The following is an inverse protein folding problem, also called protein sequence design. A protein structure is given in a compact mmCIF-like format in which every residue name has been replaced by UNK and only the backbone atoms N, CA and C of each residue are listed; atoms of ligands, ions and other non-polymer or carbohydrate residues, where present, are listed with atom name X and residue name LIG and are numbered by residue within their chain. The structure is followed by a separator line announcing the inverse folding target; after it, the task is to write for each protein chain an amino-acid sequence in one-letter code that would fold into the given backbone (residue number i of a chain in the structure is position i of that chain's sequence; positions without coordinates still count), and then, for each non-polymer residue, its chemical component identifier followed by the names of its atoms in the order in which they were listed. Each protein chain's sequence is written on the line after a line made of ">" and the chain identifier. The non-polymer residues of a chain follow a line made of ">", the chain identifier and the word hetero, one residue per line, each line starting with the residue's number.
data_IF_297737273391
#
_entry.id   IF_297737273391
#
_cell.length_a   1.000
_cell.length_b   1.000
_cell.length_c   1.000
_cell.angle_alpha   90.00
_cell.angle_beta   90.00
_cell.angle_gamma   90.00
#
_symmetry.space_group_name_H-M   'P 1'
#
loop_
_entity.id
_entity.type
_entity.pdbx_description
1 polymer ?
#
# COMPACT_ATOMS: atom_id res chain seq x y z
N UNK A 1 -5.80 51.70 -39.04
CA UNK A 1 -6.21 51.20 -37.81
C UNK A 1 -7.07 49.82 -38.02
N UNK A 2 -5.94 48.80 -37.07
CA UNK A 2 -7.04 47.55 -37.19
C UNK A 2 -6.51 47.47 -35.20
N UNK A 3 -7.15 46.89 -34.73
CA UNK A 3 -6.65 46.86 -33.12
C UNK A 3 -6.61 44.97 -33.38
N UNK A 4 -6.15 44.09 -32.46
CA UNK A 4 -6.55 43.95 -30.71
C UNK A 4 -5.37 42.83 -30.71
N UNK A 5 -4.56 42.86 -29.26
CA UNK A 5 -4.31 42.24 -28.19
C UNK A 5 -5.45 40.61 -28.53
N UNK A 6 -4.51 39.37 -28.54
CA UNK A 6 -5.90 37.95 -27.57
C UNK A 6 -3.92 37.40 -27.02
N UNK A 7 -3.60 37.46 -26.28
CA UNK A 7 -2.81 36.98 -25.06
C UNK A 7 -4.27 35.55 -24.53
N UNK A 8 -4.24 35.21 -24.89
CA UNK A 8 -5.02 33.87 -24.20
C UNK A 8 -4.29 32.48 -24.09
N UNK A 9 -3.32 32.01 -23.76
CA UNK A 9 -3.86 31.21 -22.27
C UNK A 9 -3.72 29.59 -22.43
N UNK A 10 -2.65 29.28 -22.80
CA UNK A 10 -2.07 27.47 -22.42
C UNK A 10 -2.98 27.46 -21.22
N UNK A 11 -3.69 26.48 -21.07
CA UNK A 11 -4.35 25.68 -20.57
C UNK A 11 -3.49 24.58 -19.79
N UNK A 12 -2.38 24.90 -18.32
CA UNK A 12 -1.46 24.27 -17.65
C UNK A 12 -2.25 23.32 -16.98
N UNK A 13 -3.02 22.56 -17.33
CA UNK A 13 -3.88 21.96 -16.65
C UNK A 13 -4.57 20.47 -16.99
N UNK A 14 -3.37 19.31 -17.10
CA UNK A 14 -3.27 17.90 -17.32
C UNK A 14 -2.64 17.14 -15.79
N UNK A 15 -1.62 18.09 -15.29
CA UNK A 15 -1.28 16.75 -14.07
C UNK A 15 -2.57 16.29 -13.50
N UNK A 16 -2.96 15.30 -13.94
CA UNK A 16 -4.29 14.12 -13.53
C UNK A 16 -3.29 13.52 -13.18
N UNK A 17 -3.42 13.01 -11.82
CA UNK A 17 -3.07 10.93 -11.46
C UNK A 17 -4.06 9.88 -11.92
N UNK A 18 -3.16 9.46 -13.44
CA UNK A 18 -3.80 8.52 -14.15
C UNK A 18 -3.54 7.38 -13.07
N UNK A 19 -4.10 7.20 -12.00
CA UNK A 19 -4.02 5.99 -10.89
C UNK A 19 -5.98 6.11 -11.07
N UNK A 20 -6.31 4.24 -11.21
CA UNK A 20 -7.46 4.39 -10.44
C UNK A 20 -7.07 4.50 -8.69
N UNK A 21 -8.07 5.53 -8.68
CA UNK A 21 -8.38 5.76 -7.03
C UNK A 21 -9.58 4.57 -6.69
N UNK A 22 -8.77 3.56 -6.68
CA UNK A 22 -9.82 2.75 -5.73
C UNK A 22 -9.58 3.48 -4.15
N UNK A 23 -10.52 5.05 -4.51
CA UNK A 23 -11.18 5.29 -2.99
C UNK A 23 -12.20 4.29 -2.02
N UNK A 24 -12.27 3.32 -2.80
CA UNK A 24 -12.97 2.33 -1.93
C UNK A 24 -12.21 1.65 -0.41
N UNK A 25 -12.81 2.21 0.37
CA UNK A 25 -11.89 2.13 2.03
C UNK A 25 -12.15 0.58 2.14
N UNK A 26 -10.92 0.25 1.93
CA UNK A 26 -11.04 -1.27 2.51
C UNK A 26 -10.90 -1.43 3.95
N UNK A 27 -12.56 -1.55 4.36
CA UNK A 27 -12.55 -1.76 5.95
C UNK A 27 -12.35 -3.56 6.12
N UNK A 28 -11.24 -3.33 6.71
CA UNK A 28 -10.50 -4.36 7.28
C UNK A 28 -11.56 -4.76 8.54
N UNK A 29 -12.36 -5.83 8.24
CA UNK A 29 -12.85 -6.40 9.29
C UNK A 29 -12.24 -6.66 10.71
N UNK A 30 -13.15 -5.20 11.69
CA UNK A 30 -12.31 -4.85 12.79
C UNK A 30 -12.24 -6.42 13.44
N UNK A 31 -10.53 -7.29 13.55
CA UNK A 31 -10.21 -8.01 14.53
C UNK A 31 -10.66 -7.43 15.78
N UNK A 32 -11.37 -8.55 15.94
CA UNK A 32 -12.40 -8.54 17.40
C UNK A 32 -11.61 -7.98 18.49
N UNK A 33 -11.88 -6.81 19.39
CA UNK A 33 -10.71 -6.55 20.76
C UNK A 33 -10.24 -7.86 20.98
N UNK A 34 -8.94 -8.28 21.31
CA UNK A 34 -8.33 -9.67 21.70
C UNK A 34 -8.96 -9.34 23.10
N UNK A 35 -9.56 -10.98 23.73
CA UNK A 35 -9.98 -10.62 25.12
C UNK A 35 -8.91 -9.90 25.72
N UNK A 36 -9.03 -9.15 26.60
CA UNK A 36 -8.33 -8.24 27.25
C UNK A 36 -7.02 -9.22 27.83
N UNK A 37 -5.94 -9.43 27.20
CA UNK A 37 -4.66 -10.69 27.83
C UNK A 37 -4.81 -9.61 29.47
N UNK A 38 -4.90 -10.47 30.25
CA UNK A 38 -4.87 -9.86 31.59
C UNK A 38 -3.57 -9.70 32.38
N UNK A 39 -3.21 -8.35 32.94
CA UNK A 39 -1.66 -7.79 32.63
C UNK A 39 -0.70 -8.98 33.62
N UNK A 40 0.32 -8.70 32.58
CA UNK A 40 1.18 -9.90 32.61
C UNK A 40 1.96 -9.28 33.79
N UNK A 41 1.41 -10.48 35.15
CA UNK A 41 1.81 -9.74 35.97
C UNK A 41 4.08 -10.19 36.65
N UNK A 42 4.20 -9.69 34.82
CA UNK A 42 5.80 -9.47 35.32
C UNK A 42 6.32 -8.17 35.75
N UNK A 43 6.85 -8.67 36.98
CA UNK A 43 7.25 -7.17 38.11
C UNK A 43 8.43 -5.93 36.81
N UNK A 44 8.25 -5.45 37.22
CA UNK A 44 8.83 -4.44 36.68
C UNK A 44 10.27 -3.81 37.62
N UNK A 45 11.68 -3.31 37.21
CA UNK A 45 12.07 -2.36 38.01
C UNK A 45 11.98 -1.11 38.00
N UNK A 46 12.76 0.24 39.20
CA UNK A 46 12.12 1.38 38.63
C UNK A 46 12.35 1.76 37.61
N UNK A 47 12.99 1.48 36.71
CA UNK A 47 13.15 2.11 35.12
C UNK A 47 12.14 1.66 33.71
N UNK A 48 11.05 0.89 34.54
CA UNK A 48 10.19 -0.47 33.94
C UNK A 48 11.01 -1.37 33.02
N UNK A 49 11.46 -2.08 33.18
CA UNK A 49 12.12 -2.99 32.63
C UNK A 49 12.00 -4.19 33.25
N UNK A 50 11.60 -5.22 32.91
CA UNK A 50 11.22 -6.62 33.09
C UNK A 50 12.33 -7.40 34.24
N UNK A 51 12.09 -7.41 35.77
CA UNK A 51 13.24 -8.30 36.60
C UNK A 51 13.16 -9.53 35.88
N UNK A 52 14.45 -10.03 35.85
CA UNK A 52 14.63 -11.48 35.46
C UNK A 52 15.27 -11.90 36.68
N UNK A 53 14.43 -13.04 35.82
CA UNK A 53 14.10 -14.33 37.14
C UNK A 53 12.64 -14.11 38.30
N UNK A 54 12.56 -12.68 37.77
CA UNK A 54 11.01 -12.07 38.80
C UNK A 54 9.48 -13.21 38.60
N UNK A 55 9.15 -14.05 39.14
CA UNK A 55 8.09 -14.58 38.32
C UNK A 55 6.78 -13.55 39.27
N UNK A 56 5.56 -14.08 38.17
CA UNK A 56 4.45 -13.49 39.05
C UNK A 56 4.21 -13.58 40.63
N UNK A 57 3.62 -12.71 41.34
CA UNK A 57 3.13 -13.49 42.48
C UNK A 57 2.09 -13.91 42.95
N UNK A 58 1.32 -13.97 41.73
CA UNK A 58 0.34 -15.01 41.83
C UNK A 58 0.17 -15.22 40.33
N UNK A 59 -0.61 -16.72 40.48
CA UNK A 59 -1.35 -17.50 38.93
C UNK A 59 -2.46 -16.46 38.70
N UNK A 60 -2.25 -16.13 37.28
CA UNK A 60 -3.36 -15.63 36.64
C UNK A 60 -4.99 -16.00 36.99
N UNK A 61 -6.12 -15.31 37.22
CA UNK A 61 -7.22 -15.92 37.74
C UNK A 61 -7.84 -16.82 36.38
N UNK A 62 -8.11 -17.98 36.57
CA UNK A 62 -8.73 -18.55 35.31
C UNK A 62 -9.82 -18.08 34.68
N UNK A 63 -10.06 -17.63 33.75
CA UNK A 63 -11.16 -17.93 33.15
C UNK A 63 -12.16 -18.63 32.87
N UNK A 64 -13.82 -18.13 32.88
CA UNK A 64 -14.46 -18.98 33.23
C UNK A 64 -15.49 -20.05 31.73
N UNK A 65 -15.92 -21.32 32.41
CA UNK A 65 -16.10 -22.00 31.16
C UNK A 65 -16.95 -20.87 30.28
N UNK A 66 -17.90 -20.29 30.81
CA UNK A 66 -18.67 -19.53 30.09
C UNK A 66 -17.91 -18.58 28.96
N UNK A 67 -16.83 -18.11 29.52
CA UNK A 67 -15.92 -16.99 28.85
C UNK A 67 -15.63 -17.89 27.63
N UNK A 68 -14.73 -19.16 27.86
CA UNK A 68 -14.36 -20.18 27.14
C UNK A 68 -15.50 -20.33 25.98
N UNK A 69 -16.28 -20.18 26.42
CA UNK A 69 -17.25 -21.19 25.41
C UNK A 69 -17.81 -19.45 24.27
N UNK A 70 -17.76 -18.67 24.89
CA UNK A 70 -18.30 -17.28 24.36
C UNK A 70 -16.92 -17.35 23.15
N UNK A 71 -15.77 -17.06 23.96
CA UNK A 71 -14.76 -17.19 22.97
C UNK A 71 -14.87 -18.29 21.47
N UNK A 72 -15.17 -19.62 22.05
CA UNK A 72 -15.46 -20.45 21.03
C UNK A 72 -16.18 -19.81 20.12
N UNK A 73 -17.23 -20.21 20.43
CA UNK A 73 -18.75 -19.70 19.35
C UNK A 73 -18.20 -18.28 18.70
N UNK A 74 -17.48 -17.30 19.16
CA UNK A 74 -17.20 -15.66 18.25
C UNK A 74 -15.84 -16.20 17.26
N UNK A 75 -15.50 -17.40 17.46
CA UNK A 75 -14.26 -17.61 16.16
C UNK A 75 -14.70 -19.07 15.79
N UNK A 76 -15.80 -19.48 16.03
CA UNK A 76 -16.18 -20.65 15.05
C UNK A 76 -16.55 -21.13 13.76
N UNK A 77 -16.72 -19.69 13.29
CA UNK A 77 -17.02 -19.03 12.01
C UNK A 77 -15.83 -18.56 11.26
N UNK A 78 -14.77 -18.22 12.00
CA UNK A 78 -13.92 -17.20 11.12
C UNK A 78 -13.30 -17.77 9.87
N UNK A 79 -13.13 -19.47 9.78
CA UNK A 79 -12.51 -19.48 8.57
C UNK A 79 -13.62 -19.48 7.43
N UNK A 80 -14.93 -19.44 7.67
CA UNK A 80 -16.11 -19.41 7.06
C UNK A 80 -16.28 -17.90 6.40
N UNK A 81 -15.80 -17.05 7.48
CA UNK A 81 -16.29 -15.16 7.03
C UNK A 81 -15.22 -14.99 6.16
N UNK A 82 -13.86 -15.97 6.06
CA UNK A 82 -12.84 -15.09 4.90
C UNK A 82 -13.45 -15.77 3.34
N UNK A 83 -13.81 -14.46 3.26
CA UNK A 83 -13.50 -14.37 1.23
C UNK A 83 -12.28 -15.29 1.29
N UNK A 84 -12.38 -16.06 0.09
CA UNK A 84 -11.61 -16.80 -0.37
C UNK A 84 -10.38 -15.90 -1.01
N UNK A 85 -9.28 -15.73 -1.47
CA UNK A 85 -8.93 -14.95 -2.09
C UNK A 85 -9.24 -15.57 -3.61
N UNK A 86 -9.22 -14.19 -4.22
CA UNK A 86 -9.83 -14.38 -5.54
C UNK A 86 -8.92 -14.39 -6.83
N UNK A 87 -8.33 -15.44 -7.29
CA UNK A 87 -6.97 -15.57 -7.69
C UNK A 87 -7.67 -14.31 -8.75
N UNK A 88 -8.79 -14.89 -9.69
CA UNK A 88 -8.82 -14.62 -11.24
C UNK A 88 -9.31 -12.25 -10.85
N UNK A 89 -9.12 -11.95 -10.10
CA UNK A 89 -9.22 -10.91 -9.66
C UNK A 89 -7.80 -10.17 -9.58
N UNK A 90 -6.74 -11.13 -8.87
CA UNK A 90 -5.39 -10.96 -8.84
C UNK A 90 -4.66 -11.41 -9.98
N UNK A 91 -4.77 -12.04 -10.59
CA UNK A 91 -4.36 -12.85 -11.86
C UNK A 91 -4.40 -10.94 -13.12
N UNK A 92 -5.93 -10.89 -13.17
CA UNK A 92 -6.16 -9.61 -13.87
C UNK A 92 -5.51 -8.67 -13.84
N UNK A 93 -4.95 -7.86 -12.55
CA UNK A 93 -4.47 -7.13 -11.84
C UNK A 93 -2.47 -6.92 -12.61
N UNK A 94 -2.25 -8.61 -12.29
CA UNK A 94 -0.86 -9.15 -13.17
C UNK A 94 -0.85 -8.70 -14.05
N UNK A 95 -1.67 -8.96 -15.07
CA UNK A 95 -1.76 -8.65 -16.58
C UNK A 95 -1.84 -7.10 -16.83
N UNK A 96 -3.11 -6.55 -16.05
CA UNK A 96 -2.75 -4.96 -16.10
C UNK A 96 -1.74 -4.43 -16.16
N UNK A 97 -0.39 -4.23 -14.87
CA UNK A 97 0.75 -4.18 -14.29
C UNK A 97 2.09 -4.41 -15.42
N UNK A 98 1.66 -5.89 -15.79
CA UNK A 98 2.50 -6.21 -16.75
C UNK A 98 2.64 -5.31 -18.26
N UNK A 99 1.55 -4.92 -18.64
CA UNK A 99 1.29 -4.19 -20.02
C UNK A 99 2.11 -2.75 -19.76
N UNK A 100 1.49 -2.21 -18.32
CA UNK A 100 1.67 -0.85 -18.16
C UNK A 100 3.89 -0.86 -18.12
N UNK A 101 4.01 -1.92 -17.33
CA UNK A 101 5.35 -2.26 -17.62
C UNK A 101 5.98 -2.26 -19.01
N UNK A 102 5.20 -3.00 -19.70
CA UNK A 102 5.80 -3.06 -21.14
C UNK A 102 6.05 -1.71 -21.92
N UNK A 103 4.67 -0.93 -22.09
CA UNK A 103 4.22 0.37 -22.60
C UNK A 103 5.73 1.05 -21.96
N UNK A 104 6.02 1.15 -20.84
CA UNK A 104 6.77 2.05 -20.20
C UNK A 104 8.15 1.75 -21.04
N UNK A 105 8.75 1.21 -20.49
CA UNK A 105 10.10 -0.17 -21.22
C UNK A 105 9.83 0.46 -23.25
N UNK A 106 8.91 0.29 -23.47
CA UNK A 106 9.35 1.01 -24.97
C UNK A 106 9.10 2.23 -25.18
N UNK A 107 8.58 2.88 -24.23
CA UNK A 107 8.88 4.83 -24.63
C UNK A 107 10.04 5.33 -24.25
N UNK A 108 10.53 4.46 -22.77
CA UNK A 108 11.88 4.28 -22.43
C UNK A 108 13.09 4.17 -23.68
N UNK A 109 12.79 3.28 -24.39
CA UNK A 109 13.73 2.81 -25.74
C UNK A 109 13.49 4.10 -26.19
N UNK A 110 12.34 3.90 -26.84
CA UNK A 110 11.95 4.80 -28.02
C UNK A 110 12.89 6.67 -27.34
N UNK A 111 12.97 7.10 -26.45
CA UNK A 111 12.79 8.06 -26.32
C UNK A 111 14.92 8.31 -25.87
N UNK A 112 15.40 7.15 -25.28
CA UNK A 112 16.97 6.89 -25.23
C UNK A 112 16.97 6.78 -26.94
N UNK A 113 16.42 6.13 -27.81
CA UNK A 113 16.80 6.34 -29.18
C UNK A 113 16.50 7.56 -29.88
N UNK A 114 16.18 8.14 -29.82
CA UNK A 114 15.63 9.97 -29.97
C UNK A 114 16.66 10.60 -29.50
N UNK A 115 17.45 10.61 -28.18
CA UNK A 115 18.60 11.12 -27.74
C UNK A 115 18.82 11.25 -28.05
N UNK A 116 19.24 9.67 -28.73
CA UNK A 116 20.86 9.55 -29.17
C UNK A 116 21.10 10.07 -31.02
N UNK A 117 19.94 10.25 -31.54
CA UNK A 117 20.29 10.57 -32.82
C UNK A 117 20.16 11.99 -33.26
N UNK A 118 19.60 12.67 -31.76
CA UNK A 118 19.51 13.93 -31.87
C UNK A 118 20.71 14.81 -31.57
N UNK A 119 21.62 13.98 -30.52
CA UNK A 119 23.15 14.38 -30.55
C UNK A 119 24.10 14.17 -31.70
N UNK A 120 23.62 13.38 -32.55
CA UNK A 120 24.39 13.05 -33.42
C UNK A 120 24.29 13.99 -34.49
N UNK A 121 23.03 14.58 -34.49
CA UNK A 121 22.69 15.34 -35.48
C UNK A 121 23.82 17.23 -34.97
N UNK A 122 23.48 17.42 -33.94
CA UNK A 122 24.04 18.14 -33.30
C UNK A 122 25.86 18.43 -33.55
N UNK A 123 26.26 17.33 -33.50
CA UNK A 123 27.94 17.30 -33.21
C UNK A 123 28.00 17.71 -34.85
N UNK A 124 27.17 17.11 -35.87
CA UNK A 124 27.86 16.84 -37.11
C UNK A 124 27.14 18.47 -38.14
N UNK A 125 26.27 19.02 -37.17
CA UNK A 125 26.35 20.48 -37.53
C UNK A 125 27.17 21.51 -36.95
N UNK A 126 27.82 21.39 -35.80
CA UNK A 126 29.17 21.40 -35.52
C UNK A 126 30.52 21.69 -36.06
N UNK A 127 30.22 20.57 -36.75
CA UNK A 127 31.51 20.37 -37.56
C UNK A 127 31.69 21.02 -38.93
N UNK A 128 30.70 21.75 -39.80
CA UNK A 128 30.20 22.55 -40.66
C UNK A 128 31.07 23.61 -40.78
N UNK A 129 30.94 24.35 -39.69
CA UNK A 129 31.03 25.65 -39.58
C UNK A 129 32.60 25.73 -39.30
#
# INVERSE_FOLDING_TARGET
>A
MAATLALIGAPLSACQPLLPRDDTPTILPRLGAAPASGPSAQRLDENGYPLIGAFPKAAAPQVSNEEVQATRDRFANVAARATPPNDAAYQRRVGELSQIAAQQQSEAEARLRAATTGSAADAASSRAQ
#
